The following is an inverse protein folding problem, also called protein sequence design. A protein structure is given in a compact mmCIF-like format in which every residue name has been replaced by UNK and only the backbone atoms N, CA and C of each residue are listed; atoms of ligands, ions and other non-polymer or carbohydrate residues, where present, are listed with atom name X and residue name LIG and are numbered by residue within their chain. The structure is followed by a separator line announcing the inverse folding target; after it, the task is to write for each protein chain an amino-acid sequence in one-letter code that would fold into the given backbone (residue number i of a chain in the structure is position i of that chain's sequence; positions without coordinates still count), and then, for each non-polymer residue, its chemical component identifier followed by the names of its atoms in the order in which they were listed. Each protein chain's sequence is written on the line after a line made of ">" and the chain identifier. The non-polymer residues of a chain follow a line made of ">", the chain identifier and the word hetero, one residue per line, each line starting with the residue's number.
data_IF_118761085560
#
_entry.id   IF_118761085560
#
_cell.length_a   1.000
_cell.length_b   1.000
_cell.length_c   1.000
_cell.angle_alpha   90.00
_cell.angle_beta   90.00
_cell.angle_gamma   90.00
#
_symmetry.space_group_name_H-M   'P 1'
#
loop_
_entity.id
_entity.type
_entity.pdbx_description
1 polymer ?
#
# COMPACT_ATOMS: atom_id res chain seq x y z
N UNK A 1 30.72 -24.59 -27.16
CA UNK A 1 31.53 -25.07 -27.53
C UNK A 1 33.09 -24.66 -27.22
N UNK A 2 33.42 -23.94 -28.49
CA UNK A 2 34.95 -23.37 -28.87
C UNK A 2 36.04 -22.41 -27.79
N UNK A 3 34.87 -21.92 -26.88
CA UNK A 3 35.32 -20.87 -26.06
C UNK A 3 35.57 -21.53 -24.85
N UNK A 4 34.60 -22.92 -24.83
CA UNK A 4 35.12 -23.62 -23.45
C UNK A 4 35.95 -24.45 -23.56
N UNK A 5 36.64 -24.55 -24.67
CA UNK A 5 37.85 -25.65 -25.28
C UNK A 5 39.02 -24.56 -24.60
N UNK A 6 39.02 -23.53 -25.32
CA UNK A 6 40.19 -22.68 -25.10
C UNK A 6 40.33 -22.34 -24.06
N UNK A 7 39.54 -21.94 -22.79
CA UNK A 7 39.86 -21.72 -21.66
C UNK A 7 40.16 -22.94 -21.06
N UNK A 8 39.55 -24.58 -20.86
CA UNK A 8 40.41 -25.51 -20.52
C UNK A 8 41.53 -25.78 -20.61
N UNK A 9 42.01 -24.26 -21.31
CA UNK A 9 43.49 -24.88 -21.68
C UNK A 9 44.12 -25.80 -22.84
N UNK A 10 43.11 -26.72 -23.47
CA UNK A 10 42.93 -27.73 -24.18
C UNK A 10 43.90 -27.48 -25.54
N UNK A 11 43.68 -26.29 -26.19
CA UNK A 11 44.40 -25.38 -27.19
C UNK A 11 45.73 -25.45 -27.16
N UNK A 12 46.54 -24.97 -25.56
CA UNK A 12 47.60 -25.07 -24.83
C UNK A 12 48.14 -26.42 -25.63
N UNK A 13 47.36 -27.71 -24.70
CA UNK A 13 47.80 -29.07 -24.14
C UNK A 13 47.98 -29.65 -25.68
N UNK A 14 47.37 -29.10 -27.04
CA UNK A 14 47.37 -29.54 -28.33
C UNK A 14 48.75 -28.67 -29.07
N UNK A 15 48.98 -27.81 -28.26
CA UNK A 15 50.14 -26.69 -29.14
C UNK A 15 49.97 -26.47 -29.93
N UNK A 16 48.61 -25.59 -29.73
CA UNK A 16 47.89 -24.47 -30.29
C UNK A 16 47.92 -23.24 -29.56
N UNK A 17 47.98 -21.91 -29.93
CA UNK A 17 47.94 -20.57 -29.73
C UNK A 17 46.67 -20.15 -29.80
N UNK A 18 46.42 -19.67 -28.81
CA UNK A 18 44.72 -18.70 -29.00
C UNK A 18 44.70 -18.21 -30.28
N UNK A 19 45.36 -17.28 -30.28
CA UNK A 19 45.49 -16.90 -31.82
C UNK A 19 44.80 -17.65 -32.59
N UNK A 20 45.52 -18.71 -32.62
CA UNK A 20 45.74 -19.81 -33.75
C UNK A 20 44.28 -20.29 -34.58
N UNK A 21 43.62 -20.56 -32.54
CA UNK A 21 42.59 -21.01 -32.31
C UNK A 21 41.07 -20.35 -32.94
N UNK A 22 41.34 -18.74 -32.50
CA UNK A 22 40.25 -17.65 -32.72
C UNK A 22 40.23 -17.82 -34.54
N UNK A 23 41.18 -17.82 -35.41
CA UNK A 23 41.43 -17.88 -36.78
C UNK A 23 40.60 -19.41 -36.69
N UNK A 24 40.64 -20.24 -36.68
CA UNK A 24 40.26 -22.00 -36.71
C UNK A 24 38.61 -21.50 -36.56
N UNK A 25 38.52 -21.07 -35.74
CA UNK A 25 37.17 -20.99 -35.46
C UNK A 25 36.36 -20.03 -35.87
N UNK A 26 36.78 -18.90 -36.59
CA UNK A 26 35.92 -17.47 -37.07
C UNK A 26 35.49 -16.72 -35.75
N UNK A 27 36.00 -16.72 -34.46
CA UNK A 27 35.94 -16.15 -33.38
C UNK A 27 36.96 -14.72 -32.87
N UNK A 28 36.21 -14.12 -32.64
CA UNK A 28 36.82 -12.30 -32.11
C UNK A 28 37.54 -12.77 -30.76
N UNK A 29 38.65 -12.92 -30.92
CA UNK A 29 39.38 -12.36 -28.97
C UNK A 29 38.62 -11.72 -28.21
N UNK A 30 38.17 -10.38 -28.85
CA UNK A 30 36.95 -9.63 -27.90
C UNK A 30 36.32 -10.27 -27.52
N UNK A 31 35.60 -11.67 -28.22
CA UNK A 31 34.39 -11.88 -27.66
C UNK A 31 34.56 -13.41 -26.91
N UNK A 32 35.80 -13.61 -26.59
CA UNK A 32 36.60 -14.69 -25.97
C UNK A 32 37.02 -14.39 -24.81
N UNK A 33 37.45 -13.07 -24.43
CA UNK A 33 37.68 -12.40 -23.41
C UNK A 33 36.64 -11.95 -22.41
N UNK A 34 35.75 -11.16 -23.18
CA UNK A 34 34.35 -10.91 -22.84
C UNK A 34 33.72 -12.46 -22.24
N UNK A 35 33.67 -13.36 -23.09
CA UNK A 35 33.12 -14.82 -21.92
C UNK A 35 33.66 -14.84 -21.09
N UNK A 36 35.10 -15.18 -21.38
CA UNK A 36 35.93 -15.89 -19.62
C UNK A 36 35.86 -14.26 -18.53
N UNK A 37 35.71 -13.54 -19.14
CA UNK A 37 35.49 -12.18 -18.03
C UNK A 37 34.07 -12.38 -17.64
N UNK A 38 33.54 -12.26 -18.31
CA UNK A 38 31.76 -13.30 -17.93
C UNK A 38 31.58 -14.33 -17.19
N UNK A 39 32.52 -15.01 -17.32
CA UNK A 39 32.70 -16.40 -16.31
C UNK A 39 33.20 -16.17 -15.19
N UNK A 40 34.51 -15.52 -14.76
CA UNK A 40 35.12 -15.14 -13.92
C UNK A 40 34.22 -14.45 -12.57
N UNK A 41 34.50 -13.26 -13.50
CA UNK A 41 32.51 -12.59 -12.81
C UNK A 41 31.58 -13.44 -12.43
N UNK A 42 31.84 -14.33 -12.66
CA UNK A 42 30.64 -15.32 -11.64
C UNK A 42 30.23 -15.75 -10.66
N UNK A 43 31.67 -15.54 -9.65
CA UNK A 43 31.41 -15.54 -8.34
C UNK A 43 31.60 -14.00 -7.46
N UNK A 44 31.60 -13.12 -8.57
CA UNK A 44 31.12 -11.56 -8.00
C UNK A 44 30.20 -11.08 -8.18
N UNK A 45 30.08 -9.81 -8.91
CA UNK A 45 29.18 -9.40 -9.79
C UNK A 45 27.59 -9.55 -10.29
N UNK A 46 28.04 -11.01 -11.17
CA UNK A 46 26.85 -11.73 -11.48
C UNK A 46 25.82 -12.27 -10.83
N UNK A 47 26.65 -13.17 -9.86
CA UNK A 47 25.94 -13.75 -8.63
C UNK A 47 25.31 -12.44 -7.39
N UNK A 48 26.03 -11.98 -7.43
CA UNK A 48 24.67 -10.64 -6.65
C UNK A 48 23.91 -10.02 -7.12
N UNK A 49 23.76 -10.14 -8.86
CA UNK A 49 22.59 -9.22 -9.51
C UNK A 49 21.77 -10.50 -9.37
N UNK A 50 22.32 -11.15 -9.58
CA UNK A 50 21.03 -12.92 -9.74
C UNK A 50 20.25 -12.87 -7.99
N UNK A 51 21.15 -12.84 -7.06
CA UNK A 51 20.72 -12.53 -5.83
C UNK A 51 19.61 -11.73 -5.45
N UNK A 52 19.83 -10.81 -5.87
CA UNK A 52 19.24 -9.07 -5.97
C UNK A 52 17.87 -9.83 -6.85
N UNK A 53 18.13 -9.80 -8.14
CA UNK A 53 16.82 -10.26 -8.84
C UNK A 53 16.00 -11.15 -8.47
N UNK A 54 16.70 -12.25 -7.92
CA UNK A 54 15.62 -13.32 -7.30
C UNK A 54 14.97 -12.69 -5.77
N UNK A 55 15.34 -12.37 -5.20
CA UNK A 55 14.65 -11.06 -4.24
C UNK A 55 13.45 -10.30 -4.32
N UNK A 56 13.87 -9.73 -5.41
CA UNK A 56 13.12 -8.53 -6.31
C UNK A 56 11.59 -9.47 -6.64
N UNK A 57 12.11 -10.74 -7.51
CA UNK A 57 11.00 -11.64 -8.03
C UNK A 57 10.34 -11.88 -6.84
N UNK A 58 10.97 -12.29 -5.75
CA UNK A 58 9.88 -12.62 -4.72
C UNK A 58 9.19 -11.30 -3.53
N UNK A 59 9.85 -10.80 -3.50
CA UNK A 59 8.93 -9.07 -2.96
C UNK A 59 7.66 -9.21 -4.48
N UNK A 60 7.89 -9.18 -5.00
CA UNK A 60 6.51 -9.01 -6.26
C UNK A 60 5.57 -9.85 -6.41
N UNK A 61 6.16 -11.22 -5.65
CA UNK A 61 4.98 -12.14 -5.51
C UNK A 61 4.48 -11.73 -4.18
N UNK A 62 5.09 -11.67 -3.44
CA UNK A 62 4.50 -11.07 -2.03
C UNK A 62 3.28 -9.97 -2.71
N UNK A 63 3.70 -8.89 -2.80
CA UNK A 63 2.77 -8.21 -3.39
C UNK A 63 1.43 -8.06 -3.85
N UNK A 64 1.73 -8.84 -4.66
CA UNK A 64 0.98 -9.66 -5.70
C UNK A 64 -0.23 -10.64 -5.12
N UNK A 65 0.35 -11.45 -4.03
CA UNK A 65 -0.19 -12.02 -3.09
C UNK A 65 -1.18 -11.04 -2.31
N UNK A 66 -0.74 -10.13 -1.58
CA UNK A 66 -1.37 -9.05 -0.95
C UNK A 66 -2.76 -8.53 -1.37
N UNK A 67 -2.03 -7.97 -2.61
CA UNK A 67 -3.25 -7.12 -3.49
C UNK A 67 -4.39 -7.87 -3.73
N UNK A 68 -3.98 -8.79 -3.79
CA UNK A 68 -5.18 -9.98 -4.73
C UNK A 68 -5.08 -9.70 -6.74
N UNK A 69 -4.49 -8.76 -6.84
CA UNK A 69 -4.11 -8.61 -8.17
C UNK A 69 -2.42 -7.97 -9.07
N UNK A 70 -2.38 -8.47 -10.06
CA UNK A 70 -0.81 -7.83 -10.61
C UNK A 70 -1.48 -5.90 -10.63
N UNK A 71 -0.43 -5.25 -10.08
CA UNK A 71 -0.28 -4.34 -10.11
C UNK A 71 0.19 -3.33 -11.19
N UNK A 72 0.62 -2.10 -11.72
CA UNK A 72 1.28 -1.58 -12.45
C UNK A 72 2.73 -1.36 -12.19
N UNK A 73 3.79 -1.03 -13.00
CA UNK A 73 4.99 -1.04 -12.84
C UNK A 73 5.57 0.25 -11.92
N UNK A 74 4.65 1.40 -11.88
CA UNK A 74 4.58 2.53 -10.73
C UNK A 74 4.52 1.93 -9.33
N UNK A 75 3.08 1.46 -9.35
CA UNK A 75 2.17 0.62 -8.13
C UNK A 75 3.18 -0.27 -7.56
N UNK A 76 4.33 -0.99 -8.00
CA UNK A 76 5.41 -2.02 -7.44
C UNK A 76 6.49 -1.70 -7.27
N UNK A 77 6.52 -0.69 -8.06
CA UNK A 77 8.08 0.12 -7.08
C UNK A 77 7.47 1.00 -6.13
N UNK A 78 6.27 1.69 -5.71
CA UNK A 78 6.12 1.49 -4.23
C UNK A 78 5.69 1.00 -3.42
N UNK A 79 5.34 0.11 -3.88
CA UNK A 79 4.93 -1.34 -2.76
C UNK A 79 6.51 -1.71 -2.22
N UNK A 80 7.51 -1.75 -3.61
CA UNK A 80 8.90 -2.42 -3.11
C UNK A 80 9.18 -1.18 -1.99
N UNK A 81 9.51 -0.02 -2.18
CA UNK A 81 10.07 1.04 -1.46
C UNK A 81 8.94 1.06 0.12
N UNK A 82 7.81 1.10 -0.17
CA UNK A 82 7.38 0.86 1.12
C UNK A 82 7.52 -0.16 2.05
N UNK A 83 7.71 -1.62 1.36
CA UNK A 83 7.36 -2.68 2.26
C UNK A 83 8.58 -3.28 2.23
N UNK A 84 9.39 -2.95 1.52
CA UNK A 84 10.70 -3.49 1.63
C UNK A 84 11.84 -2.73 1.85
N UNK A 85 11.88 -1.66 2.01
CA UNK A 85 12.93 -0.32 1.71
C UNK A 85 13.70 -0.43 0.51
N UNK A 86 13.29 -1.01 -0.44
CA UNK A 86 13.94 -1.21 -1.86
C UNK A 86 13.64 -0.38 -2.66
N UNK A 87 14.50 0.46 -3.04
CA UNK A 87 14.72 1.54 -4.51
C UNK A 87 15.00 0.92 -5.91
N UNK A 88 13.48 0.33 -6.49
CA UNK A 88 13.81 0.41 -7.42
C UNK A 88 13.36 0.85 -8.95
N UNK A 89 14.13 1.13 -9.93
CA UNK A 89 13.50 1.71 -11.34
C UNK A 89 12.65 1.51 -12.14
N UNK A 90 11.15 2.26 -12.36
CA UNK A 90 10.53 1.86 -13.55
C UNK A 90 10.48 0.69 -14.11
N UNK A 91 12.28 1.51 -15.01
CA UNK A 91 12.73 0.22 -15.69
C UNK A 91 13.03 -1.03 -15.71
N UNK A 92 14.10 -1.21 -14.63
CA UNK A 92 14.04 -2.43 -13.80
C UNK A 92 12.90 -3.33 -13.55
N UNK A 93 11.51 -2.56 -13.12
CA UNK A 93 10.23 -3.14 -12.18
C UNK A 93 9.89 -3.57 -13.60
N UNK A 94 9.72 -3.02 -15.18
CA UNK A 94 9.24 -3.35 -16.37
C UNK A 94 10.02 -4.57 -16.76
N UNK A 95 11.43 -4.88 -16.63
CA UNK A 95 12.19 -5.73 -17.32
C UNK A 95 11.87 -6.81 -16.49
N UNK A 96 11.37 -6.76 -15.19
CA UNK A 96 11.54 -8.11 -13.69
C UNK A 96 9.78 -8.76 -14.05
N UNK A 97 9.02 -7.76 -14.45
CA UNK A 97 7.35 -8.03 -15.00
C UNK A 97 7.57 -9.13 -15.99
N UNK A 98 8.23 -8.31 -17.02
CA UNK A 98 8.62 -9.30 -18.43
C UNK A 98 8.98 -10.27 -18.12
N UNK A 99 10.10 -10.52 -17.17
CA UNK A 99 10.60 -11.68 -17.20
C UNK A 99 9.89 -12.99 -16.61
N UNK A 100 8.91 -12.39 -15.39
CA UNK A 100 8.03 -13.09 -15.00
C UNK A 100 7.01 -13.36 -15.61
N UNK A 101 6.50 -12.68 -16.66
CA UNK A 101 5.33 -13.15 -17.65
C UNK A 101 4.07 -12.62 -17.04
N UNK A 102 4.03 -11.68 -16.18
CA UNK A 102 3.09 -10.43 -15.06
C UNK A 102 2.86 -9.42 -16.50
N UNK A 103 1.40 -9.22 -16.35
CA UNK A 103 1.19 -7.93 -16.90
C UNK A 103 -0.16 -7.04 -16.03
N UNK A 104 -0.40 -6.04 -15.42
CA UNK A 104 -1.34 -5.23 -15.24
C UNK A 104 -2.10 -5.48 -16.47
N UNK A 105 -3.18 -5.68 -15.67
CA UNK A 105 -4.89 -5.51 -15.99
C UNK A 105 -5.15 -4.09 -16.58
N UNK A 106 -5.49 -3.17 -17.31
CA UNK A 106 -5.50 -1.93 -17.79
C UNK A 106 -7.21 -1.99 -18.16
N UNK A 107 -8.01 -0.49 -17.57
CA UNK A 107 -9.26 -0.19 -17.84
C UNK A 107 -9.71 -0.70 -19.07
N UNK A 108 -10.19 -1.29 -19.74
CA UNK A 108 -10.99 -1.61 -20.82
C UNK A 108 -10.96 -0.33 -21.48
N UNK A 109 -11.65 0.51 -22.52
CA UNK A 109 -12.48 1.25 -23.06
C UNK A 109 -13.91 0.99 -23.03
N UNK A 110 -14.90 1.25 -22.46
CA UNK A 110 -15.93 1.19 -22.28
C UNK A 110 -16.18 1.69 -23.86
N UNK A 111 -17.32 0.67 -24.37
CA UNK A 111 -17.46 1.14 -26.62
C UNK A 111 -18.78 1.65 -25.95
N UNK A 112 -19.59 1.63 -24.96
CA UNK A 112 -20.69 1.65 -24.83
C UNK A 112 -21.15 3.37 -24.06
N UNK A 113 -21.26 4.24 -25.12
CA UNK A 113 -21.83 5.29 -25.04
C UNK A 113 -23.85 5.70 -25.05
N UNK A 114 -23.91 5.03 -23.74
CA UNK A 114 -25.67 5.33 -23.78
C UNK A 114 -26.19 6.45 -24.37
N UNK A 115 -27.11 6.78 -24.74
CA UNK A 115 -27.97 7.59 -25.54
C UNK A 115 -28.85 7.78 -23.86
N UNK A 116 -28.59 8.76 -23.71
CA UNK A 116 -29.11 9.50 -22.39
C UNK A 116 -30.97 10.41 -23.10
N UNK A 117 -31.96 10.16 -22.38
CA UNK A 117 -33.30 10.08 -22.82
C UNK A 117 -33.57 11.64 -22.11
N UNK A 118 -34.32 11.71 -23.42
CA UNK A 118 -34.36 14.04 -23.07
C UNK A 118 -35.00 14.42 -22.06
N UNK A 119 -35.77 13.63 -21.32
CA UNK A 119 -36.44 13.97 -19.99
C UNK A 119 -36.35 14.77 -18.62
N UNK A 120 -35.17 14.93 -18.36
CA UNK A 120 -34.65 15.24 -17.01
C UNK A 120 -33.92 16.80 -16.89
N UNK A 121 -34.12 17.55 -18.28
CA UNK A 121 -33.13 18.71 -18.28
C UNK A 121 -33.75 20.08 -17.09
N UNK A 122 -35.00 19.88 -16.74
CA UNK A 122 -35.82 20.92 -16.11
C UNK A 122 -35.39 20.25 -14.72
N UNK A 123 -34.40 19.81 -14.14
CA UNK A 123 -34.15 19.46 -12.83
C UNK A 123 -32.86 19.20 -12.58
N UNK A 124 -31.95 19.37 -13.34
CA UNK A 124 -30.59 19.88 -13.22
C UNK A 124 -30.07 20.40 -12.28
N UNK A 125 -28.97 20.95 -11.81
CA UNK A 125 -28.68 21.86 -10.85
C UNK A 125 -27.20 21.92 -11.48
N UNK A 126 -27.06 23.27 -11.42
CA UNK A 126 -25.73 23.26 -12.13
C UNK A 126 -24.28 23.02 -12.12
N UNK A 127 -23.45 23.20 -13.00
CA UNK A 127 -22.35 22.63 -12.85
C UNK A 127 -21.46 23.17 -11.57
N UNK A 128 -21.52 23.36 -10.51
CA UNK A 128 -20.81 24.66 -9.72
C UNK A 128 -19.68 24.13 -9.65
N UNK A 129 -18.49 22.37 -9.70
CA UNK A 129 -16.96 22.14 -9.74
C UNK A 129 -16.49 22.46 -10.64
N UNK A 130 -17.10 22.69 -11.98
CA UNK A 130 -16.51 22.90 -12.97
C UNK A 130 -15.12 22.57 -13.38
N UNK A 131 -14.75 21.15 -12.77
CA UNK A 131 -13.85 20.41 -12.82
C UNK A 131 -12.67 20.73 -11.78
N UNK A 132 -12.92 21.43 -11.37
CA UNK A 132 -11.66 21.88 -9.60
C UNK A 132 -11.68 21.40 -8.88
N UNK A 133 -11.26 19.95 -9.10
CA UNK A 133 -10.69 18.86 -7.75
C UNK A 133 -10.16 18.86 -6.85
N UNK A 134 -9.35 20.07 -7.11
CA UNK A 134 -8.64 20.93 -6.38
C UNK A 134 -8.71 22.18 -5.24
N UNK A 135 -10.34 21.98 -5.50
CA UNK A 135 -10.71 23.05 -4.47
C UNK A 135 -9.84 23.31 -2.63
N UNK A 136 -10.44 22.04 -2.13
CA UNK A 136 -9.97 21.86 -0.52
C UNK A 136 -10.07 20.55 -0.22
N UNK A 137 -9.54 20.47 0.90
CA UNK A 137 -9.65 19.00 1.51
C UNK A 137 -11.27 18.91 1.85
N UNK A 138 -11.91 17.87 1.63
CA UNK A 138 -13.35 17.64 2.54
C UNK A 138 -13.91 19.40 1.19
N UNK A 139 -13.76 19.61 0.38
CA UNK A 139 -14.55 21.10 -0.27
C UNK A 139 -15.67 20.24 -1.19
N UNK A 140 -15.17 18.93 -1.82
CA UNK A 140 -15.91 18.37 -3.56
C UNK A 140 -15.74 16.93 -2.91
N UNK A 141 -16.89 16.42 -2.43
CA UNK A 141 -17.25 15.03 -2.60
C UNK A 141 -17.73 14.67 -3.66
N UNK A 142 -17.16 13.91 -4.82
CA UNK A 142 -17.68 13.38 -6.22
C UNK A 142 -18.20 11.98 -5.61
N UNK A 143 -19.74 11.65 -5.92
CA UNK A 143 -20.48 10.53 -6.29
C UNK A 143 -20.83 10.20 -7.12
N UNK A 144 -20.95 8.70 -7.49
CA UNK A 144 -21.91 7.94 -8.55
C UNK A 144 -22.26 6.72 -8.07
N UNK A 145 -23.08 6.05 -9.36
CA UNK A 145 -23.65 4.56 -9.09
C UNK A 145 -22.45 3.77 -9.56
N UNK A 146 -22.30 2.46 -9.57
CA UNK A 146 -21.87 1.61 -10.28
C UNK A 146 -22.49 0.11 -10.82
N UNK A 147 -22.91 -0.22 -11.35
CA UNK A 147 -23.19 -1.66 -11.51
C UNK A 147 -21.95 -2.64 -11.27
N UNK A 148 -22.27 -4.26 -10.96
CA UNK A 148 -21.67 -4.87 -10.89
C UNK A 148 -22.71 -6.17 -11.11
N UNK A 149 -21.78 -7.55 -11.54
CA UNK A 149 -22.71 -9.02 -11.67
C UNK A 149 -21.94 -9.90 -11.22
N UNK A 150 -21.85 -10.57 -9.92
CA UNK A 150 -21.73 -11.73 -9.62
C UNK A 150 -22.07 -12.80 -10.06
N UNK A 151 -21.45 -14.09 -9.06
CA UNK A 151 -21.94 -15.36 -9.53
C UNK A 151 -22.10 -15.96 -10.61
N UNK A 152 -22.34 -16.82 -10.69
CA UNK A 152 -22.44 -18.20 -11.80
C UNK A 152 -23.88 -17.29 -12.92
N UNK A 153 -24.85 -16.91 -12.55
CA UNK A 153 -25.74 -16.53 -13.22
C UNK A 153 -25.69 -15.31 -13.29
N UNK A 154 -24.81 -14.54 -12.87
CA UNK A 154 -24.08 -13.06 -13.15
C UNK A 154 -25.25 -11.82 -13.00
N UNK A 155 -25.42 -12.32 -11.18
CA UNK A 155 -26.60 -11.59 -10.48
C UNK A 155 -26.09 -10.06 -10.53
N UNK A 156 -27.14 -8.94 -10.67
CA UNK A 156 -26.80 -7.84 -10.44
C UNK A 156 -26.58 -7.03 -9.27
N UNK A 157 -25.72 -6.17 -8.73
CA UNK A 157 -25.39 -5.65 -7.66
C UNK A 157 -25.05 -4.07 -7.97
N UNK A 158 -25.53 -2.93 -6.81
CA UNK A 158 -25.32 -1.66 -7.42
C UNK A 158 -24.36 -1.07 -6.06
N UNK A 159 -23.32 -0.61 -6.93
CA UNK A 159 -22.38 -0.07 -5.46
C UNK A 159 -22.35 1.31 -5.73
N UNK A 160 -22.81 2.39 -4.76
CA UNK A 160 -23.04 3.86 -4.50
C UNK A 160 -21.56 4.24 -3.54
N UNK A 161 -20.81 5.33 -4.22
CA UNK A 161 -19.43 5.51 -3.25
C UNK A 161 -19.44 7.14 -3.51
N UNK A 162 -18.76 7.70 -2.07
CA UNK A 162 -18.69 9.11 -2.15
C UNK A 162 -17.17 8.98 -1.98
N UNK A 163 -16.39 10.30 -2.70
CA UNK A 163 -14.87 10.94 -2.58
C UNK A 163 -14.63 11.41 -2.56
N UNK A 164 -13.66 11.75 -1.73
CA UNK A 164 -13.16 13.13 -1.45
C UNK A 164 -12.03 13.09 -2.64
N UNK A 165 -13.07 14.54 -3.50
CA UNK A 165 -11.70 14.83 -4.57
C UNK A 165 -10.32 15.46 -4.74
N UNK A 166 -10.30 15.88 -3.94
CA UNK A 166 -8.69 16.44 -2.96
C UNK A 166 -7.65 15.09 -2.87
N UNK A 167 -8.22 14.37 -1.87
CA UNK A 167 -7.47 13.79 -1.18
C UNK A 167 -7.50 12.14 -1.84
N UNK A 168 -8.48 11.67 -2.91
CA UNK A 168 -8.82 11.04 -4.05
C UNK A 168 -9.29 9.92 -2.78
N UNK A 169 -9.93 9.86 -1.60
CA UNK A 169 -10.43 8.79 -0.40
C UNK A 169 -12.03 8.71 -0.71
N UNK A 170 -12.00 7.30 -0.55
CA UNK A 170 -13.34 7.06 -0.56
C UNK A 170 -13.83 7.30 1.09
N UNK A 171 -14.46 8.13 1.49
CA UNK A 171 -15.20 8.52 2.25
C UNK A 171 -16.49 7.73 2.83
N UNK A 172 -17.36 6.85 1.77
CA UNK A 172 -18.46 6.62 2.23
C UNK A 172 -18.80 5.55 0.79
N UNK A 173 -19.61 4.47 1.34
CA UNK A 173 -19.84 3.57 0.16
C UNK A 173 -21.07 2.50 0.64
N UNK A 174 -21.69 2.14 -0.20
CA UNK A 174 -22.84 1.08 -0.15
C UNK A 174 -22.92 -0.28 -1.10
N UNK A 175 -23.39 -0.98 -1.08
CA UNK A 175 -23.70 -2.16 -1.91
C UNK A 175 -24.93 -2.49 -1.75
N UNK A 176 -25.88 -2.72 -2.74
CA UNK A 176 -27.32 -3.28 -2.96
C UNK A 176 -27.37 -4.13 -4.04
N UNK A 177 -28.49 -4.89 -3.88
CA UNK A 177 -29.69 -5.36 -5.47
C UNK A 177 -30.56 -4.49 -5.72
N UNK A 178 -30.67 -3.24 -5.21
CA UNK A 178 -31.17 -2.51 -5.91
C UNK A 178 -30.73 -1.12 -6.12
N UNK A 179 -30.85 -0.43 -6.99
CA UNK A 179 -30.36 0.90 -7.68
C UNK A 179 -31.93 1.79 -7.15
N UNK A 180 -31.47 2.11 -6.37
CA UNK A 180 -32.81 3.27 -5.59
C UNK A 180 -32.19 4.46 -4.62
N UNK A 181 -33.07 5.51 -3.88
CA UNK A 181 -32.57 6.25 -3.58
C UNK A 181 -31.54 6.13 -2.14
N UNK A 182 -32.66 4.57 -1.33
CA UNK A 182 -31.66 4.07 0.05
C UNK A 182 -29.63 3.91 -0.70
N UNK A 183 -29.93 3.05 -1.50
CA UNK A 183 -28.30 3.13 -1.59
C UNK A 183 -27.41 4.29 -1.34
N UNK A 184 -28.09 5.47 -1.89
CA UNK A 184 -27.63 6.20 -1.82
C UNK A 184 -27.49 7.13 -0.49
N UNK A 185 -28.60 6.90 0.33
CA UNK A 185 -28.55 7.44 1.71
C UNK A 185 -27.64 6.56 2.50
N UNK A 186 -27.90 5.38 2.54
CA UNK A 186 -26.49 4.59 2.84
C UNK A 186 -25.55 4.69 3.10
N UNK A 187 -25.05 5.00 1.71
CA UNK A 187 -23.49 5.04 1.27
C UNK A 187 -23.03 6.50 1.86
N UNK A 188 -24.00 7.75 1.75
CA UNK A 188 -23.92 9.33 2.48
C UNK A 188 -23.89 8.95 3.72
N UNK A 189 -24.77 7.78 4.89
CA UNK A 189 -24.45 7.65 6.17
C UNK A 189 -23.34 7.69 6.30
N UNK A 190 -23.00 6.74 6.06
CA UNK A 190 -22.12 5.70 6.09
C UNK A 190 -20.43 7.12 5.89
N UNK A 191 -20.47 8.20 4.96
CA UNK A 191 -19.73 8.76 4.99
C UNK A 191 -19.78 9.86 6.34
N UNK A 192 -21.37 10.02 6.31
CA UNK A 192 -21.26 11.01 7.32
C UNK A 192 -20.75 10.40 9.13
N UNK A 193 -21.41 9.07 9.62
CA UNK A 193 -20.56 8.21 10.37
C UNK A 193 -19.12 8.81 10.48
N UNK A 194 -18.37 8.50 9.69
CA UNK A 194 -16.95 8.31 9.90
C UNK A 194 -16.40 9.51 9.54
N UNK A 195 -16.66 10.72 8.92
CA UNK A 195 -16.00 12.01 8.58
C UNK A 195 -16.98 13.33 8.80
N UNK A 196 -17.66 12.70 9.35
CA UNK A 196 -18.42 14.32 9.61
C UNK A 196 -17.77 15.36 10.32
N UNK A 197 -16.84 15.23 11.00
CA UNK A 197 -16.18 16.06 12.01
C UNK A 197 -14.75 16.90 10.99
N UNK A 198 -14.75 15.70 9.66
CA UNK A 198 -13.90 16.36 8.95
C UNK A 198 -13.95 17.36 8.09
N UNK A 199 -15.49 17.79 7.95
CA UNK A 199 -15.95 18.63 6.91
C UNK A 199 -15.79 20.26 7.44
N UNK A 200 -15.57 20.63 5.97
CA UNK A 200 -15.01 22.51 7.06
C UNK A 200 -16.50 22.88 7.13
N UNK A 201 -16.32 23.84 8.07
CA UNK A 201 -17.81 24.43 9.08
C UNK A 201 -18.05 25.72 7.99
N UNK A 202 -17.49 26.80 7.80
CA UNK A 202 -17.08 28.01 7.18
C UNK A 202 -16.82 27.85 5.17
N UNK A 203 -16.34 27.20 5.12
CA UNK A 203 -17.01 26.61 3.59
C UNK A 203 -17.81 26.28 2.61
N UNK A 204 -17.68 26.26 1.75
CA UNK A 204 -18.81 25.53 0.72
C UNK A 204 -18.27 24.13 0.62
N UNK A 205 -19.09 22.94 0.85
CA UNK A 205 -18.77 21.60 0.58
C UNK A 205 -19.66 21.38 -0.55
N UNK A 206 -19.48 21.38 -1.73
CA UNK A 206 -20.05 20.24 -2.59
C UNK A 206 -20.36 19.02 -2.67
N UNK A 207 -21.59 18.21 -2.93
CA UNK A 207 -21.74 17.08 -3.69
C UNK A 207 -21.84 17.30 -5.10
N UNK A 208 -21.03 16.23 -5.45
CA UNK A 208 -21.37 16.78 -7.15
C UNK A 208 -21.33 15.35 -7.77
N UNK A 209 -22.66 15.23 -8.47
CA UNK A 209 -22.92 13.80 -8.81
C UNK A 209 -23.33 13.87 -10.61
N UNK A 210 -23.64 13.00 -11.39
CA UNK A 210 -24.08 12.50 -12.84
C UNK A 210 -25.39 13.35 -12.35
N UNK A 211 -25.89 13.19 -13.36
CA UNK A 211 -27.57 13.30 -13.54
C UNK A 211 -28.61 12.02 -13.78
N UNK A 212 -28.45 11.33 -12.82
CA UNK A 212 -29.38 10.24 -12.48
C UNK A 212 -30.09 10.40 -11.84
N UNK A 213 -30.94 9.84 -12.20
CA UNK A 213 -32.77 9.78 -11.64
C UNK A 213 -32.66 9.79 -9.78
N UNK A 214 -31.80 9.19 -9.73
CA UNK A 214 -31.76 8.85 -8.09
C UNK A 214 -31.16 10.16 -7.43
N UNK A 215 -30.02 10.84 -7.80
CA UNK A 215 -30.15 12.21 -7.86
C UNK A 215 -30.74 13.27 -8.25
N UNK A 216 -31.55 12.94 -8.65
CA UNK A 216 -33.01 14.33 -8.94
C UNK A 216 -33.81 14.19 -8.00
N UNK A 217 -33.78 13.49 -6.84
CA UNK A 217 -34.70 13.00 -6.07
C UNK A 217 -34.94 14.12 -4.75
N UNK A 218 -36.18 14.14 -4.69
CA UNK A 218 -36.33 14.97 -3.75
C UNK A 218 -35.95 15.04 -2.05
N UNK A 219 -36.04 13.17 -2.15
CA UNK A 219 -35.11 12.68 -0.83
C UNK A 219 -33.31 13.07 -0.94
N UNK A 220 -33.06 12.96 -1.76
CA UNK A 220 -31.54 12.97 -1.91
C UNK A 220 -30.70 14.48 -1.63
N UNK A 221 -31.64 15.57 -1.98
CA UNK A 221 -31.49 17.14 -2.16
C UNK A 221 -32.23 17.50 -0.20
N UNK A 222 -32.94 16.77 0.18
CA UNK A 222 -33.19 17.04 1.53
C UNK A 222 -31.87 16.41 2.50
N UNK A 223 -31.44 15.02 2.26
CA UNK A 223 -30.29 14.69 2.61
C UNK A 223 -29.03 15.92 2.21
N UNK A 224 -28.37 16.30 1.41
CA UNK A 224 -27.61 17.29 1.65
C UNK A 224 -27.88 18.21 2.01
N UNK A 225 -29.30 18.98 2.05
CA UNK A 225 -29.41 20.41 3.15
C UNK A 225 -29.08 20.21 4.25
N UNK A 226 -29.84 18.87 4.98
CA UNK A 226 -29.44 18.91 6.39
C UNK A 226 -28.34 18.50 6.62
N UNK A 227 -27.26 18.48 5.80
CA UNK A 227 -26.08 17.96 6.28
C UNK A 227 -25.17 19.80 5.86
N UNK A 228 -25.86 20.52 5.05
CA UNK A 228 -25.05 21.74 4.64
C UNK A 228 -24.49 21.27 3.19
N UNK A 229 -24.62 20.58 2.50
CA UNK A 229 -24.07 20.33 1.10
C UNK A 229 -24.87 20.88 -0.04
N UNK A 230 -24.17 21.56 -0.75
CA UNK A 230 -24.37 22.04 -2.13
C UNK A 230 -24.21 21.05 -3.44
N UNK A 231 -25.40 20.78 -3.22
CA UNK A 231 -25.63 19.77 -5.21
C UNK A 231 -25.33 20.91 -6.14
N UNK A 232 -24.24 19.91 -6.53
CA UNK A 232 -23.63 19.89 -8.09
C UNK A 232 -23.37 18.80 -8.92
N UNK A 233 -24.07 19.12 -10.10
CA UNK A 233 -24.01 18.21 -11.46
C UNK A 233 -23.19 18.37 -12.62
N UNK A 234 -22.50 17.05 -13.10
CA UNK A 234 -22.20 17.08 -14.52
C UNK A 234 -23.23 17.24 -15.81
N UNK A 235 -22.49 18.07 -16.71
CA UNK A 235 -22.82 18.36 -17.37
C UNK A 235 -23.45 17.29 -18.59
N UNK A 236 -24.59 17.35 -18.89
CA UNK A 236 -25.12 16.02 -19.89
C UNK A 236 -24.31 15.52 -20.56
N UNK A 237 -24.01 14.40 -20.98
CA UNK A 237 -22.90 14.17 -22.05
C UNK A 237 -21.58 14.15 -21.53
N UNK A 238 -21.27 15.26 -20.54
CA UNK A 238 -19.88 15.26 -20.40
C UNK A 238 -19.01 14.32 -19.35
N UNK A 239 -19.10 12.92 -19.90
CA UNK A 239 -18.67 12.36 -18.45
C UNK A 239 -17.45 12.65 -17.54
N UNK A 240 -16.26 13.38 -18.56
CA UNK A 240 -15.30 14.62 -18.11
C UNK A 240 -15.24 15.21 -16.78
N UNK A 241 -16.58 15.38 -16.33
CA UNK A 241 -17.13 16.26 -15.57
C UNK A 241 -17.16 16.06 -14.08
N UNK A 242 -17.07 14.35 -13.67
CA UNK A 242 -17.19 13.64 -12.92
C UNK A 242 -15.59 12.22 -13.00
N UNK A 243 -15.27 12.97 -14.12
CA UNK A 243 -13.77 11.65 -14.40
C UNK A 243 -13.03 11.13 -13.03
N UNK A 244 -12.68 11.71 -11.96
CA UNK A 244 -12.14 10.77 -11.13
C UNK A 244 -12.98 9.99 -10.35
N UNK A 245 -14.43 9.82 -10.26
CA UNK A 245 -14.98 8.97 -9.84
C UNK A 245 -15.22 7.45 -11.14
N UNK A 246 -15.12 7.57 -12.46
CA UNK A 246 -15.14 6.77 -13.84
C UNK A 246 -13.81 6.30 -13.30
N UNK A 247 -12.85 6.90 -13.00
CA UNK A 247 -11.56 6.48 -13.21
C UNK A 247 -11.20 5.30 -11.86
N UNK A 248 -11.59 5.84 -10.81
CA UNK A 248 -12.08 4.58 -9.49
C UNK A 248 -12.70 3.16 -9.55
N UNK A 249 -13.99 3.81 -10.42
CA UNK A 249 -14.75 2.45 -10.34
C UNK A 249 -14.35 1.92 -11.95
N UNK A 250 -13.64 2.25 -12.98
CA UNK A 250 -12.65 1.78 -13.75
C UNK A 250 -11.78 0.62 -13.01
N UNK A 251 -11.07 1.25 -12.29
CA UNK A 251 -9.79 0.13 -11.76
C UNK A 251 -10.52 -0.39 -10.99
N UNK A 252 -11.95 -0.59 -10.15
CA UNK A 252 -12.11 -1.44 -9.12
C UNK A 252 -12.44 -2.42 -10.11
N UNK A 253 -13.54 -2.35 -10.94
CA UNK A 253 -13.48 -3.44 -11.82
C UNK A 253 -12.36 -4.26 -12.64
N UNK A 254 -11.48 -3.34 -13.07
CA UNK A 254 -10.69 -4.25 -13.75
C UNK A 254 -9.55 -4.85 -12.86
N UNK A 255 -9.57 -4.52 -10.96
CA UNK A 255 -8.88 -5.35 -10.32
C UNK A 255 -9.47 -6.45 -9.55
N UNK A 256 -10.72 -6.43 -9.38
CA UNK A 256 -11.29 -7.46 -9.12
C UNK A 256 -13.00 -7.71 -9.32
N UNK A 257 -13.28 -7.47 -10.71
CA UNK A 257 -13.89 -8.05 -11.60
C UNK A 257 -14.35 -9.94 -11.32
N UNK A 258 -13.14 -10.21 -11.53
CA UNK A 258 -12.83 -11.96 -11.66
C UNK A 258 -13.39 -12.20 -10.75
N UNK A 259 -13.09 -11.79 -9.53
CA UNK A 259 -13.11 -12.53 -7.96
C UNK A 259 -14.71 -12.00 -7.92
N UNK A 260 -15.13 -10.72 -8.11
CA UNK A 260 -16.77 -10.65 -7.89
C UNK A 260 -17.55 -12.07 -8.32
N UNK A 261 -17.21 -12.21 -9.97
CA UNK A 261 -17.73 -12.73 -10.68
C UNK A 261 -17.99 -14.46 -9.76
N UNK A 262 -16.99 -14.28 -8.86
CA UNK A 262 -17.01 -16.08 -7.98
C UNK A 262 -17.56 -15.89 -7.08
N UNK A 263 -17.88 -14.37 -6.53
CA UNK A 263 -18.86 -14.21 -5.48
C UNK A 263 -19.93 -14.95 -5.29
N UNK A 264 -20.33 -15.74 -4.45
CA UNK A 264 -21.40 -16.63 -4.14
C UNK A 264 -22.77 -15.96 -4.07
N UNK A 265 -22.91 -14.89 -2.87
CA UNK A 265 -24.15 -14.09 -2.52
C UNK A 265 -23.56 -12.93 -2.38
N UNK A 266 -24.40 -12.08 -2.07
CA UNK A 266 -24.05 -10.39 -1.75
C UNK A 266 -23.38 -10.10 -0.55
N UNK A 267 -23.27 -10.84 0.64
CA UNK A 267 -22.90 -10.26 1.74
C UNK A 267 -20.89 -10.56 1.05
N UNK A 268 -20.69 -11.53 0.41
CA UNK A 268 -19.55 -11.58 0.06
C UNK A 268 -19.05 -10.34 -1.14
N UNK A 269 -19.68 -10.15 -1.60
CA UNK A 269 -19.95 -9.07 -2.27
C UNK A 269 -19.27 -7.64 -1.60
N UNK A 270 -20.13 -7.43 -0.18
CA UNK A 270 -19.88 -6.35 -0.25
C UNK A 270 -18.60 -6.38 0.90
N UNK A 271 -18.35 -7.59 1.56
CA UNK A 271 -16.94 -7.94 2.09
C UNK A 271 -15.89 -7.70 0.98
N UNK A 272 -15.67 -8.21 0.10
CA UNK A 272 -14.63 -8.05 -0.93
C UNK A 272 -14.84 -6.61 -1.66
N UNK A 273 -15.59 -5.81 -1.39
CA UNK A 273 -15.72 -4.77 -1.85
C UNK A 273 -15.20 -3.35 -0.52
N UNK A 274 -15.80 -3.73 0.67
CA UNK A 274 -15.09 -3.13 1.95
C UNK A 274 -13.34 -3.10 1.79
N UNK A 275 -12.91 -4.56 2.08
CA UNK A 275 -11.39 -5.18 1.23
C UNK A 275 -10.58 -4.08 0.61
N UNK A 276 -11.46 -3.77 -0.86
CA UNK A 276 -11.17 -3.50 -1.63
C UNK A 276 -10.76 -1.70 -1.28
N UNK A 277 -11.64 -1.19 -0.61
CA UNK A 277 -11.59 0.29 -0.68
C UNK A 277 -10.92 0.62 0.70
N UNK A 278 -10.59 -0.44 1.52
CA UNK A 278 -9.52 -0.15 2.98
C UNK A 278 -8.47 -0.13 2.31
N UNK A 279 -7.92 -0.86 1.27
CA UNK A 279 -6.43 -1.34 0.12
C UNK A 279 -6.78 0.08 -0.62
N UNK A 280 -7.93 0.48 -0.85
CA UNK A 280 -7.55 1.81 -2.22
C UNK A 280 -6.92 2.91 -0.76
N UNK A 281 -7.79 3.44 -0.06
CA UNK A 281 -7.37 4.61 1.21
C UNK A 281 -6.27 4.00 1.85
N UNK A 282 -5.76 2.88 2.48
CA UNK A 282 -4.56 3.10 3.28
C UNK A 282 -3.57 2.43 2.59
N UNK A 283 -3.21 1.57 1.44
CA UNK A 283 -2.30 1.35 0.87
C UNK A 283 -2.13 1.35 -0.74
N UNK A 284 -3.33 2.39 -1.39
CA UNK A 284 -2.85 2.62 -2.88
C UNK A 284 -2.25 3.89 -3.04
N UNK A 285 -0.33 3.92 -2.91
CA UNK A 285 0.37 5.28 -2.72
C UNK A 285 0.56 5.14 -4.20
N UNK A 286 0.34 7.01 -4.09
CA UNK A 286 -0.62 7.46 -5.55
C UNK A 286 0.76 8.49 -6.26
N UNK A 287 1.27 8.90 -7.48
CA UNK A 287 2.41 9.50 -6.94
C UNK A 287 1.80 11.43 -7.39
N UNK A 288 0.68 11.45 -7.82
CA UNK A 288 -0.21 13.02 -7.42
C UNK A 288 -0.33 13.02 -5.61
N UNK A 289 -0.51 12.39 -5.18
CA UNK A 289 -0.40 12.30 -3.60
C UNK A 289 0.85 12.06 -2.89
N UNK A 290 1.69 13.00 -3.41
CA UNK A 290 2.73 13.44 -2.70
C UNK A 290 3.68 11.71 -3.00
N UNK A 291 3.59 10.30 -3.48
CA UNK A 291 3.80 9.30 -3.45
C UNK A 291 3.03 8.57 -1.91
N UNK A 292 2.16 9.07 -1.23
CA UNK A 292 1.19 8.55 -0.11
C UNK A 292 0.07 7.77 -0.47
N UNK A 293 -0.93 7.58 0.55
CA UNK A 293 -2.34 6.49 0.31
C UNK A 293 -3.34 7.72 0.42
N UNK A 294 -4.85 7.87 -0.01
CA UNK A 294 -5.50 8.58 0.39
C UNK A 294 -5.31 8.99 1.42
N UNK A 295 -5.61 8.41 2.24
CA UNK A 295 -5.74 8.29 4.02
C UNK A 295 -4.45 9.23 4.26
N UNK A 296 -3.45 8.99 4.26
CA UNK A 296 -2.04 9.29 4.71
C UNK A 296 -1.52 10.66 4.52
N UNK A 297 -2.16 10.80 2.82
CA UNK A 297 -2.26 12.50 2.20
C UNK A 297 -2.89 13.17 3.00
N UNK A 298 -4.76 12.56 3.52
CA UNK A 298 -5.52 13.55 4.08
C UNK A 298 -4.79 14.32 5.33
N UNK A 299 -4.15 13.05 6.24
CA UNK A 299 -3.00 13.12 7.44
C UNK A 299 -1.99 14.01 7.15
N UNK A 300 -1.35 14.04 6.19
CA UNK A 300 -0.30 15.16 5.94
C UNK A 300 -1.15 16.32 5.53
N UNK A 301 -2.20 16.17 5.05
CA UNK A 301 -2.34 18.12 4.65
C UNK A 301 -3.09 18.65 6.13
N UNK A 302 -3.65 18.24 6.68
CA UNK A 302 -4.05 18.59 8.16
C UNK A 302 -3.08 18.62 9.32
N UNK A 303 -2.17 17.66 9.53
CA UNK A 303 -1.16 17.93 9.89
C UNK A 303 0.54 18.54 9.59
N UNK A 304 0.53 18.66 8.37
CA UNK A 304 1.66 19.49 7.88
C UNK A 304 2.62 17.94 8.04
N UNK A 305 2.69 17.18 9.01
CA UNK A 305 3.82 15.99 8.90
C UNK A 305 3.60 15.37 8.00
N UNK A 306 4.91 15.27 7.06
CA UNK A 306 4.85 14.36 6.22
C UNK A 306 5.39 12.59 6.38
N UNK A 307 4.28 11.74 6.25
CA UNK A 307 4.59 10.35 6.74
C UNK A 307 6.23 9.48 6.68
N UNK A 308 6.35 9.96 5.62
CA UNK A 308 7.72 9.34 5.23
C UNK A 308 9.13 9.91 5.79
N UNK A 309 8.79 11.46 6.27
CA UNK A 309 10.03 12.14 7.27
C UNK A 309 10.09 11.39 8.50
N UNK A 310 9.40 10.84 8.98
CA UNK A 310 8.74 9.89 10.10
C UNK A 310 9.34 8.06 9.72
N UNK A 311 9.91 7.74 8.82
CA UNK A 311 10.01 6.86 8.41
C UNK A 311 11.28 6.29 8.28
N UNK A 312 11.74 6.52 9.58
CA UNK A 312 12.81 6.23 10.18
C UNK A 312 13.75 5.09 9.93
N UNK A 313 14.89 5.68 8.87
CA UNK A 313 15.98 5.35 8.75
C UNK A 313 16.81 3.63 8.67
N UNK A 314 15.69 2.77 8.17
CA UNK A 314 16.40 1.95 7.35
C UNK A 314 16.59 2.76 6.01
N UNK A 315 17.92 3.46 6.02
CA UNK A 315 18.18 3.78 4.80
C UNK A 315 18.40 3.04 3.76
N UNK A 316 17.94 3.55 2.39
CA UNK A 316 16.98 2.53 1.80
C UNK A 316 17.99 2.13 0.79
N UNK A 317 19.12 1.60 0.96
CA UNK A 317 20.24 1.25 0.20
C UNK A 317 20.68 0.12 0.17
N UNK A 318 20.45 -0.41 1.26
CA UNK A 318 20.92 -1.58 1.04
C UNK A 318 19.70 -2.75 1.68
N UNK A 319 19.80 -3.89 0.75
CA UNK A 319 19.18 -5.22 1.27
C UNK A 319 19.34 -5.51 2.85
N UNK A 320 18.67 -4.92 3.78
CA UNK A 320 18.45 -5.73 5.03
C UNK A 320 18.75 -7.50 4.90
N UNK A 321 20.03 -8.36 5.16
CA UNK A 321 20.09 -9.20 5.30
C UNK A 321 19.32 -9.79 6.50
N UNK A 322 18.60 -11.26 6.49
CA UNK A 322 17.90 -11.61 7.34
C UNK A 322 19.00 -11.69 9.08
N UNK A 323 19.83 -11.21 9.02
CA UNK A 323 20.51 -11.33 10.39
C UNK A 323 20.71 -10.01 10.37
N UNK A 324 20.34 -9.27 9.66
CA UNK A 324 19.69 -7.38 9.86
C UNK A 324 18.59 -7.66 10.35
N UNK A 325 17.63 -7.99 9.83
CA UNK A 325 16.40 -7.90 10.34
C UNK A 325 16.23 -8.53 11.88
N UNK A 326 16.96 -9.50 12.23
CA UNK A 326 16.65 -9.84 13.18
C UNK A 326 17.33 -9.66 14.13
N UNK A 327 18.76 -8.90 14.11
CA UNK A 327 19.47 -7.84 15.31
C UNK A 327 18.33 -6.92 15.33
N UNK A 328 17.83 -5.80 14.04
CA UNK A 328 16.95 -4.83 14.39
C UNK A 328 15.85 -5.55 15.21
N UNK A 329 15.23 -6.75 15.29
CA UNK A 329 14.13 -7.20 16.49
C UNK A 329 14.55 -7.47 17.60
N UNK A 330 15.56 -7.45 17.99
CA UNK A 330 16.69 -7.89 19.26
C UNK A 330 16.62 -6.71 19.93
N UNK A 331 16.82 -5.67 19.32
CA UNK A 331 17.36 -4.22 19.42
C UNK A 331 15.91 -3.51 19.88
N UNK A 332 15.16 -3.69 19.55
CA UNK A 332 13.85 -3.05 19.37
C UNK A 332 12.71 -3.86 20.57
N UNK A 333 13.32 -4.97 20.82
CA UNK A 333 12.57 -5.58 21.86
C UNK A 333 13.39 -5.71 23.12
N UNK A 334 14.40 -5.04 23.15
CA UNK A 334 15.05 -4.67 24.23
C UNK A 334 14.69 -3.02 24.70
N UNK A 335 14.56 -2.20 23.57
CA UNK A 335 14.26 -0.64 24.19
C UNK A 335 12.28 -1.27 24.45
N UNK A 336 11.83 -2.12 24.07
CA UNK A 336 10.59 -2.11 24.34
C UNK A 336 10.07 -2.83 25.78
N UNK A 337 11.21 -3.36 26.49
CA UNK A 337 11.68 -3.83 27.50
C UNK A 337 12.01 -2.72 28.81
N UNK A 338 12.94 -1.86 27.97
CA UNK A 338 13.29 -0.86 28.89
C UNK A 338 12.05 0.22 28.95
N UNK A 339 11.39 1.03 28.10
CA UNK A 339 10.08 1.67 27.91
C UNK A 339 9.11 1.26 29.19
N UNK A 340 9.14 -0.71 28.74
CA UNK A 340 8.21 -0.98 29.88
C UNK A 340 8.18 -0.61 31.29
N UNK A 341 10.11 -1.04 31.52
CA UNK A 341 10.14 -0.30 33.16
C UNK A 341 10.21 0.51 33.35
N UNK A 342 10.25 1.65 32.65
CA UNK A 342 9.95 2.74 32.97
C UNK A 342 8.59 3.69 33.16
N UNK A 343 7.63 2.35 32.43
CA UNK A 343 6.53 2.71 32.64
C UNK A 343 5.98 2.82 33.50
N UNK A 344 6.30 1.62 34.08
CA UNK A 344 6.30 0.75 35.40
C UNK A 344 6.71 1.67 36.60
N UNK A 345 8.28 2.39 36.88
CA UNK A 345 8.57 3.32 37.85
C UNK A 345 7.91 4.24 37.67
N UNK A 346 7.18 5.11 36.07
CA UNK A 346 6.26 6.40 36.58
C UNK A 346 4.96 5.62 37.15
N UNK A 347 4.57 4.59 37.05
CA UNK A 347 3.28 4.53 37.41
C UNK A 347 3.28 4.27 39.22
N UNK A 348 4.73 3.19 39.38
CA UNK A 348 4.68 3.02 40.98
C UNK A 348 5.07 4.48 41.85
N UNK A 349 5.59 5.33 41.17
CA UNK A 349 5.87 6.73 41.72
C UNK A 349 4.51 7.87 41.80
N UNK A 350 3.87 7.89 40.76
CA UNK A 350 2.59 7.97 40.50
C UNK A 350 1.57 7.50 42.17
N UNK A 351 2.13 6.18 41.88
CA UNK A 351 0.74 5.21 43.52
C UNK A 351 1.40 5.83 44.66
N UNK A 352 2.46 6.10 44.56
CA UNK A 352 2.93 6.46 46.07
C UNK A 352 2.97 8.07 46.45
N UNK A 353 2.80 9.23 45.49
CA UNK A 353 2.61 10.43 45.64
C UNK A 353 1.04 10.23 45.82
N UNK A 354 0.29 9.71 45.11
CA UNK A 354 -1.21 9.93 45.26
C UNK A 354 -2.07 8.55 46.46
N UNK A 355 -1.63 7.74 46.66
CA UNK A 355 -2.03 6.89 47.95
C UNK A 355 -1.42 7.25 49.12
N UNK A 356 -0.69 7.55 49.79
CA UNK A 356 -0.04 7.57 50.97
C UNK A 356 -0.67 8.76 51.31
N UNK A 357 -1.78 8.34 52.78
CA UNK A 357 -2.68 9.68 53.59
C UNK A 357 -1.50 11.03 54.09
N UNK A 358 -0.45 10.22 54.39
CA UNK A 358 0.40 11.39 55.27
C UNK A 358 1.05 12.18 54.23
N UNK A 359 1.52 11.76 52.78
CA UNK A 359 1.80 12.42 52.32
C UNK A 359 1.13 13.61 51.18
N UNK A 360 -0.20 12.92 51.41
CA UNK A 360 -1.39 13.59 50.95
C UNK A 360 -1.78 15.04 51.81
N UNK A 361 -1.42 14.66 52.83
CA UNK A 361 -2.13 15.89 54.13
C UNK A 361 -0.82 16.95 53.67
N UNK A 362 0.38 16.89 53.82
CA UNK A 362 1.28 17.68 54.21
C UNK A 362 1.96 17.96 52.46
N UNK A 363 0.90 17.96 51.60
CA UNK A 363 1.35 19.11 50.02
C UNK A 363 0.19 19.40 49.76
N UNK A 364 0.88 21.05 49.20
CA UNK A 364 -0.28 22.31 48.86
C UNK A 364 -1.30 21.23 47.58
N UNK A 365 -2.55 21.47 47.40
CA UNK A 365 -3.08 20.69 46.34
C UNK A 365 -2.83 21.03 44.93
N UNK A 366 -2.46 22.54 45.07
CA UNK A 366 -2.24 23.14 43.55
C UNK A 366 -0.41 22.72 43.37
N UNK A 367 0.27 21.92 43.77
CA UNK A 367 1.43 21.84 43.66
C UNK A 367 1.28 20.02 43.00
N UNK A 368 0.24 19.78 43.75
CA UNK A 368 -0.10 17.78 43.69
C UNK A 368 -0.76 17.65 41.87
N UNK A 369 -1.50 18.88 42.05
CA UNK A 369 -2.22 19.15 40.56
C UNK A 369 -1.28 19.40 39.38
N UNK A 370 -0.23 20.25 39.67
CA UNK A 370 0.48 20.65 38.59
C UNK A 370 1.45 18.81 38.44
N UNK A 371 2.31 18.29 39.89
CA UNK A 371 2.94 17.18 39.82
C UNK A 371 1.90 15.98 38.68
N UNK A 372 0.87 15.89 39.20
CA UNK A 372 0.29 14.66 38.34
C UNK A 372 0.21 15.24 36.68
N UNK A 373 0.00 16.54 36.84
CA UNK A 373 -0.14 16.82 34.96
C UNK A 373 1.58 16.69 34.16
N UNK A 374 2.53 16.85 35.08
CA UNK A 374 3.85 16.24 34.44
C UNK A 374 4.19 15.11 33.93
N UNK A 375 3.68 14.21 35.57
CA UNK A 375 3.64 13.11 35.19
C UNK A 375 2.62 11.39 34.05
N UNK A 376 1.41 12.72 34.07
CA UNK A 376 0.73 12.02 32.53
C UNK A 376 0.94 12.41 31.87
N UNK A 377 1.82 13.47 31.30
CA UNK A 377 2.21 14.12 29.88
C UNK A 377 4.13 12.88 29.66
N UNK A 378 4.79 12.77 31.01
CA UNK A 378 5.74 11.97 30.90
C UNK A 378 5.18 10.71 30.18
N UNK A 379 4.15 9.77 30.60
CA UNK A 379 3.14 8.71 30.72
C UNK A 379 2.96 8.67 29.38
N UNK A 380 2.02 9.52 29.16
CA UNK A 380 1.62 9.89 27.35
C UNK A 380 2.90 9.52 26.51
N UNK A 381 4.36 10.18 26.46
CA UNK A 381 5.12 9.90 25.94
C UNK A 381 5.73 8.52 25.45
N UNK A 382 6.33 7.79 26.98
CA UNK A 382 6.04 6.61 26.96
C UNK A 382 5.38 5.89 26.04
N UNK A 383 4.30 5.67 25.97
CA UNK A 383 3.20 5.54 25.50
C UNK A 383 3.11 5.36 23.89
N UNK A 384 3.20 6.40 23.26
CA UNK A 384 3.47 6.36 22.32
C UNK A 384 4.83 6.03 21.58
N UNK A 385 5.91 5.87 22.57
CA UNK A 385 7.13 5.50 21.87
C UNK A 385 6.91 3.82 22.31
N UNK A 386 6.40 3.17 23.29
CA UNK A 386 5.99 2.00 23.08
C UNK A 386 4.73 1.59 21.87
N UNK A 387 4.25 2.47 21.67
CA UNK A 387 2.85 2.05 20.10
C UNK A 387 3.72 2.10 18.56
N UNK A 388 4.80 3.10 18.84
CA UNK A 388 5.19 3.26 17.96
C UNK A 388 6.76 2.15 17.67
N UNK A 389 7.10 1.50 18.95
CA UNK A 389 8.35 0.21 18.62
C UNK A 389 6.82 -1.04 18.43
N UNK A 390 5.84 -1.38 19.02
CA UNK A 390 5.03 -1.86 18.54
C UNK A 390 4.90 -2.40 16.71
N UNK A 391 4.57 -1.21 16.48
CA UNK A 391 4.21 -1.36 15.26
C UNK A 391 5.36 -1.30 13.72
N UNK A 392 6.27 -0.64 14.28
CA UNK A 392 7.65 -1.48 14.18
C UNK A 392 8.28 -3.70 14.54
N UNK A 393 7.98 -3.74 15.27
CA UNK A 393 8.06 -5.23 15.43
C UNK A 393 6.86 -5.76 14.87
N UNK A 394 5.56 -5.75 14.39
CA UNK A 394 5.03 -5.90 13.69
C UNK A 394 5.43 -6.29 12.42
N UNK A 395 6.02 -4.84 11.41
CA UNK A 395 6.63 -4.54 10.34
C UNK A 395 7.65 -5.63 10.57
N UNK A 396 8.32 -6.09 11.18
CA UNK A 396 9.60 -7.03 11.39
C UNK A 396 9.20 -8.21 10.89
N UNK A 397 8.10 -8.73 12.00
CA UNK A 397 7.63 -10.01 11.76
C UNK A 397 7.20 -10.44 10.73
N UNK A 398 6.82 -8.93 10.07
CA UNK A 398 5.99 -9.26 8.75
C UNK A 398 6.80 -9.81 7.78
N UNK A 399 8.46 -9.45 7.96
CA UNK A 399 9.64 -9.73 6.83
C UNK A 399 9.70 -10.95 6.99
N UNK A 400 9.98 -11.31 8.41
CA UNK A 400 10.09 -12.40 9.07
C UNK A 400 9.59 -14.05 8.69
N UNK A 401 8.44 -13.70 8.54
CA UNK A 401 7.24 -14.43 7.70
C UNK A 401 7.67 -14.88 6.25
N UNK A 402 7.31 -13.66 5.75
CA UNK A 402 8.07 -14.10 4.55
C UNK A 402 9.28 -14.58 4.34
N UNK A 403 10.19 -14.34 5.27
CA UNK A 403 11.27 -15.13 4.84
C UNK A 403 11.59 -16.08 5.07
N UNK A 404 10.53 -16.94 6.39
CA UNK A 404 10.18 -18.05 6.91
C UNK A 404 9.59 -18.78 6.25
N UNK A 405 8.08 -18.04 5.30
CA UNK A 405 7.40 -19.05 4.00
C UNK A 405 8.42 -19.40 3.12
N UNK A 406 9.58 -18.76 2.78
CA UNK A 406 10.43 -18.99 1.66
C UNK A 406 11.58 -19.87 1.84
N UNK A 407 11.59 -19.95 3.20
CA UNK A 407 13.31 -20.56 3.49
C UNK A 407 12.75 -22.36 3.81
N UNK A 408 14.00 -22.90 3.72
CA UNK A 408 13.61 -24.92 3.50
C UNK A 408 13.58 -24.74 5.39
N UNK A 409 13.31 -26.34 5.52
CA UNK A 409 12.51 -26.75 6.78
C UNK A 409 14.17 -26.26 8.18
N UNK A 410 14.96 -26.68 7.65
CA UNK A 410 16.54 -26.05 8.49
C UNK A 410 16.49 -24.52 9.13
N UNK A 411 15.87 -23.81 7.98
CA UNK A 411 16.75 -22.26 8.46
C UNK A 411 14.90 -22.26 8.98
N UNK A 412 13.69 -22.83 8.84
CA UNK A 412 12.98 -22.51 10.03
C UNK A 412 12.81 -23.02 11.31
N UNK A 413 13.48 -24.03 11.77
CA UNK A 413 13.88 -24.39 12.76
C UNK A 413 14.95 -23.49 13.34
N UNK A 414 16.31 -22.93 12.63
CA UNK A 414 16.87 -21.63 13.08
C UNK A 414 16.03 -20.57 13.18
N UNK A 415 15.14 -19.87 12.68
CA UNK A 415 14.30 -18.68 13.24
C UNK A 415 13.61 -19.07 14.10
N UNK A 416 13.11 -20.25 14.27
CA UNK A 416 12.96 -20.30 16.08
C UNK A 416 13.42 -20.15 17.19
N UNK A 417 14.81 -20.04 17.49
CA UNK A 417 15.41 -19.69 18.09
C UNK A 417 16.96 -18.36 17.93
N UNK A 418 16.09 -17.03 17.91
CA UNK A 418 17.02 -15.79 17.45
C UNK A 418 18.36 -15.81 17.82
N UNK A 419 18.42 -16.59 19.21
CA UNK A 419 19.54 -16.46 20.06
C UNK A 419 20.66 -17.31 19.22
N UNK A 420 20.54 -18.70 18.66
CA UNK A 420 21.35 -19.86 18.00
C UNK A 420 21.85 -18.99 16.92
N UNK A 421 21.61 -18.08 16.25
CA UNK A 421 21.87 -17.20 14.96
C UNK A 421 23.27 -16.91 15.03
N UNK A 422 23.68 -16.18 16.40
CA UNK A 422 25.38 -15.50 16.15
C UNK A 422 25.93 -16.58 15.70
N UNK A 423 25.74 -17.81 15.54
CA UNK A 423 26.95 -18.80 14.55
C UNK A 423 26.87 -19.25 14.24
N UNK A 424 26.29 -18.77 12.55
CA UNK A 424 26.09 -19.22 11.56
C UNK A 424 26.13 -18.42 10.53
N UNK A 425 27.27 -18.34 9.55
CA UNK A 425 27.97 -17.12 8.65
C UNK A 425 26.94 -17.53 7.52
N UNK A 426 26.78 -16.26 6.95
CA UNK A 426 25.92 -15.48 5.86
C UNK A 426 25.86 -16.57 4.36
N UNK A 427 27.27 -17.84 4.31
CA UNK A 427 27.75 -18.12 3.40
C UNK A 427 26.69 -19.56 3.23
N UNK A 428 25.98 -20.22 4.39
CA UNK A 428 25.38 -21.61 4.45
C UNK A 428 23.69 -21.04 3.98
N UNK A 429 23.35 -20.01 4.25
CA UNK A 429 21.82 -19.76 3.91
C UNK A 429 22.30 -19.43 2.40
N UNK A 430 22.72 -18.96 1.18
CA UNK A 430 22.87 -18.99 0.52
C UNK A 430 22.89 -19.90 -0.92
N UNK A 431 23.92 -20.61 -0.42
CA UNK A 431 23.62 -22.24 -0.79
C UNK A 431 22.64 -23.02 -1.15
N UNK A 432 21.49 -22.85 -0.03
CA UNK A 432 20.23 -23.47 0.44
C UNK A 432 19.47 -22.82 -0.99
N UNK A 433 19.26 -21.27 -1.37
CA UNK A 433 18.44 -21.01 -2.01
C UNK A 433 18.71 -21.22 -3.73
N UNK A 434 20.04 -21.55 -3.80
CA UNK A 434 20.54 -21.59 -4.89
C UNK A 434 20.50 -23.23 -5.37
N UNK A 435 20.32 -24.00 -4.31
CA UNK A 435 19.72 -25.32 -5.06
C UNK A 435 18.05 -25.53 -4.89
N UNK A 436 17.41 -25.31 -4.77
CA UNK A 436 15.85 -24.90 -5.03
C UNK A 436 15.47 -24.02 -6.45
N UNK A 437 16.14 -23.83 -6.91
CA UNK A 437 16.33 -23.07 -8.59
C UNK A 437 17.26 -23.66 -9.76
#
# INVERSE_FOLDING_TARGET
>A
MAYDYIRRGKAEENGYTNTKVFKMFGISSTGYYNYVARKEDRNGKLAAKRKDESYVIRCFKHIIKRLGFVPGKRTFRRHMFRRFNYKISVFRTSKIMKKMQITAQLPKKDAYKGQATHHHECMAKPNLVNRNFKLGIRQVVLTDITYIHYGYYRTPAYMCAFKDAYTTEILGHAVSSKMDVALIQEAFNNMMDDHKSEFPKDLEVYCHSDQGSQYLSTTFKQLLNENDFIQSMSRRGNSQDNAPMESFFGRMKTEIIDIIARCKNLDTVKQLINGYINMHNNERYQENLAALSPSEFYTYKVTGQYPLDNYYGIEATELMSLEQIIEAKLEMQEKKKELKRERQMINEQQSRLFTDPLEIIKRDKRKMKSEKKKWDKQLELVENQLAKIKDVLRKIDDALRFYYNEATDEIKEQLKDPLNWKNHTQLDYYKDIDALY
#
